data_IF_042090657738
#
_entry.id   IF_042090657738
#
_cell.length_a   1.000
_cell.length_b   1.000
_cell.length_c   1.000
_cell.angle_alpha   90.00
_cell.angle_beta   90.00
_cell.angle_gamma   90.00
#
_symmetry.space_group_name_H-M   'P 1'
#
loop_
_entity.id
_entity.type
_entity.pdbx_description
1 polymer ?
#
# COMPACT_ATOMS: atom_id res chain seq x y z
N UNK A 1 13.94 34.70 25.61
CA UNK A 1 12.85 34.01 25.58
C UNK A 1 11.92 33.35 24.12
N UNK A 2 12.46 34.12 23.03
CA UNK A 2 11.55 33.69 21.64
C UNK A 2 11.98 32.32 21.27
N UNK A 3 13.97 31.98 21.61
CA UNK A 3 14.22 30.82 20.71
C UNK A 3 13.80 29.34 21.84
N UNK A 4 13.51 29.57 23.04
CA UNK A 4 12.71 28.16 23.65
C UNK A 4 10.85 28.25 23.26
N UNK A 5 10.76 28.62 22.51
CA UNK A 5 8.82 29.07 21.74
C UNK A 5 9.00 28.03 20.48
N UNK A 6 10.47 28.35 19.61
CA UNK A 6 10.44 27.65 18.67
C UNK A 6 11.05 26.41 18.73
N UNK A 7 11.69 26.17 19.43
CA UNK A 7 12.43 24.30 19.82
C UNK A 7 11.15 23.94 20.05
N UNK A 8 10.56 24.28 20.70
CA UNK A 8 9.11 23.77 21.48
C UNK A 8 8.24 23.08 19.90
N UNK A 9 7.92 24.47 19.45
CA UNK A 9 7.31 24.19 18.32
C UNK A 9 7.62 23.07 17.23
N UNK A 10 9.19 22.64 16.86
CA UNK A 10 9.80 22.03 16.25
C UNK A 10 9.75 20.50 16.59
N UNK A 11 9.71 20.35 17.98
CA UNK A 11 10.11 19.47 18.91
C UNK A 11 8.47 18.59 18.57
N UNK A 12 7.16 19.66 18.63
CA UNK A 12 5.42 19.45 18.67
C UNK A 12 5.36 18.98 17.33
N UNK A 13 5.75 19.76 15.91
CA UNK A 13 5.72 19.14 14.76
C UNK A 13 6.37 18.11 14.28
N UNK A 14 7.46 17.67 15.30
CA UNK A 14 8.59 16.68 14.88
C UNK A 14 7.72 15.49 15.88
N UNK A 15 6.95 15.53 16.94
CA UNK A 15 5.89 14.78 17.15
C UNK A 15 4.73 14.36 16.73
N UNK A 16 3.97 15.19 16.25
CA UNK A 16 2.93 15.10 15.23
C UNK A 16 3.73 14.76 13.83
N UNK A 17 4.87 14.24 13.82
CA UNK A 17 5.28 13.17 12.89
C UNK A 17 4.38 11.99 12.99
N UNK A 18 4.30 11.00 11.96
CA UNK A 18 4.16 10.09 11.93
C UNK A 18 2.57 9.66 12.23
N UNK A 19 1.60 10.19 12.88
CA UNK A 19 0.16 9.89 13.24
C UNK A 19 -0.77 9.38 11.91
N UNK A 20 -0.86 10.23 11.53
CA UNK A 20 -1.40 10.29 10.17
C UNK A 20 -0.69 9.46 8.97
N UNK A 21 0.94 9.47 8.90
CA UNK A 21 0.99 8.01 7.91
C UNK A 21 0.96 7.07 8.82
N UNK A 22 0.99 6.58 9.98
CA UNK A 22 0.94 5.45 10.64
C UNK A 22 -0.65 4.75 10.61
N UNK A 23 -1.32 6.02 10.89
CA UNK A 23 -2.43 5.78 10.61
C UNK A 23 -2.72 5.40 9.23
N UNK A 24 -2.43 5.93 7.72
CA UNK A 24 -2.89 5.91 6.54
C UNK A 24 -2.02 4.29 6.62
N UNK A 25 -0.83 4.10 7.01
CA UNK A 25 -0.30 2.29 6.74
C UNK A 25 -1.12 1.26 7.83
N UNK A 26 -1.25 1.86 8.64
CA UNK A 26 -2.40 1.17 9.41
C UNK A 26 -3.77 0.91 8.57
N UNK A 27 -4.21 1.66 8.51
CA UNK A 27 -5.11 1.16 7.47
C UNK A 27 -4.93 0.62 6.56
N UNK A 28 -3.75 1.03 5.79
CA UNK A 28 -3.51 0.20 4.24
C UNK A 28 -2.78 -1.55 5.02
N UNK A 29 -2.53 -1.57 5.76
CA UNK A 29 -2.73 -2.86 6.76
C UNK A 29 -3.86 -3.66 7.00
N UNK A 30 -4.57 -2.98 7.47
CA UNK A 30 -5.68 -4.09 7.43
C UNK A 30 -7.02 -4.12 6.14
N UNK A 31 -6.70 -3.12 5.21
CA UNK A 31 -7.10 -3.46 4.09
C UNK A 31 -6.47 -4.67 3.24
N UNK A 32 -5.03 -4.36 3.28
CA UNK A 32 -4.31 -5.86 2.93
C UNK A 32 -4.57 -6.98 3.32
N UNK A 33 -4.48 -7.22 4.72
CA UNK A 33 -4.91 -8.25 5.56
C UNK A 33 -6.22 -9.00 5.28
N UNK A 34 -7.01 -7.81 5.28
CA UNK A 34 -8.73 -7.79 5.04
C UNK A 34 -9.05 -8.70 4.02
N UNK A 35 -8.05 -8.41 2.62
CA UNK A 35 -8.44 -8.44 1.23
C UNK A 35 -7.60 -10.01 0.59
N UNK A 36 -6.45 -10.57 1.65
CA UNK A 36 -5.81 -11.76 1.83
C UNK A 36 -7.20 -12.40 2.59
N UNK A 37 -7.42 -12.24 3.79
CA UNK A 37 -8.07 -12.99 4.23
C UNK A 37 -9.20 -13.71 3.57
N UNK A 38 -10.13 -12.30 2.73
CA UNK A 38 -11.27 -13.00 1.66
C UNK A 38 -10.57 -13.65 0.40
N UNK A 39 -9.36 -13.85 0.18
CA UNK A 39 -8.50 -14.66 -0.85
C UNK A 39 -8.64 -16.24 -0.68
N UNK A 40 -7.84 -16.15 1.02
CA UNK A 40 -7.74 -17.65 1.65
C UNK A 40 -9.43 -18.17 1.72
N UNK A 41 -10.06 -17.26 1.79
CA UNK A 41 -11.82 -17.58 1.75
C UNK A 41 -12.47 -18.42 0.64
N UNK A 42 -12.15 -17.42 -0.14
CA UNK A 42 -12.88 -17.76 -1.92
C UNK A 42 -12.15 -19.15 -2.01
N UNK A 43 -10.61 -18.94 -1.87
CA UNK A 43 -9.52 -19.92 -2.07
C UNK A 43 -10.09 -21.93 -1.38
N UNK A 44 -10.46 -21.14 -0.47
CA UNK A 44 -11.37 -22.63 0.31
C UNK A 44 -12.58 -23.17 -0.10
N UNK A 45 -13.54 -21.71 -0.17
CA UNK A 45 -14.86 -21.87 -0.67
C UNK A 45 -15.59 -22.40 -2.31
N UNK A 46 -14.44 -21.75 -2.78
CA UNK A 46 -15.02 -22.76 -4.54
C UNK A 46 -13.91 -23.76 -4.36
N UNK A 47 -14.47 -24.73 -4.90
CA UNK A 47 -14.08 -26.10 -5.58
C UNK A 47 -12.98 -26.28 -6.44
N UNK A 48 -12.56 -25.08 -7.30
CA UNK A 48 -12.00 -25.16 -8.46
C UNK A 48 -9.93 -25.89 -8.07
N UNK A 49 -9.51 -26.00 -7.56
CA UNK A 49 -8.55 -26.46 -7.41
C UNK A 49 -7.94 -28.29 -7.22
N UNK A 50 -9.40 -28.91 -7.43
CA UNK A 50 -9.38 -30.45 -7.66
C UNK A 50 -8.44 -30.56 -9.08
N UNK A 51 -8.23 -29.36 -9.91
CA UNK A 51 -7.72 -30.24 -11.05
C UNK A 51 -7.33 -28.39 -11.73
N UNK A 52 -5.90 -28.44 -10.88
CA UNK A 52 -5.08 -26.92 -11.56
C UNK A 52 -4.93 -27.02 -13.18
N UNK A 53 -5.57 -26.68 -13.87
CA UNK A 53 -5.22 -26.72 -15.53
C UNK A 53 -4.34 -25.23 -15.36
N UNK A 54 -3.55 -25.08 -15.34
CA UNK A 54 -2.79 -23.48 -15.48
C UNK A 54 -3.27 -22.55 -16.58
N UNK A 55 -4.77 -22.51 -16.34
CA UNK A 55 -5.21 -21.02 -17.08
C UNK A 55 -4.72 -19.82 -16.57
N UNK A 56 -4.82 -18.94 -17.81
CA UNK A 56 -4.52 -17.59 -17.61
C UNK A 56 -5.01 -16.97 -16.62
N UNK A 57 -6.46 -17.37 -15.96
CA UNK A 57 -7.27 -16.43 -14.68
C UNK A 57 -6.35 -16.95 -13.66
N UNK A 58 -6.28 -18.02 -13.42
CA UNK A 58 -5.62 -18.93 -12.52
C UNK A 58 -4.26 -17.73 -12.21
N UNK A 59 -3.33 -17.32 -13.35
CA UNK A 59 -2.10 -16.53 -12.97
C UNK A 59 -2.65 -15.60 -12.45
N UNK A 60 -3.77 -14.79 -12.82
CA UNK A 60 -4.03 -13.74 -12.81
C UNK A 60 -4.29 -13.26 -11.00
N UNK A 61 -5.14 -14.46 -10.99
CA UNK A 61 -5.44 -14.57 -9.34
C UNK A 61 -4.30 -14.37 -8.58
N UNK A 62 -3.34 -15.99 -8.55
CA UNK A 62 -2.23 -15.67 -7.89
C UNK A 62 -1.26 -14.80 -8.06
N UNK A 63 -1.14 -13.86 -9.12
CA UNK A 63 -0.39 -12.62 -9.32
C UNK A 63 -1.10 -11.57 -8.86
N UNK A 64 -2.13 -11.52 -8.60
CA UNK A 64 -3.33 -10.57 -7.96
C UNK A 64 -3.03 -10.56 -5.95
N UNK A 65 -3.07 -11.91 -5.49
CA UNK A 65 -2.46 -12.19 -3.99
C UNK A 65 -0.97 -12.16 -4.10
N UNK A 66 -0.01 -12.49 -4.81
CA UNK A 66 1.13 -12.13 -4.23
C UNK A 66 1.55 -10.37 -4.47
N UNK A 67 0.96 -9.84 -5.06
CA UNK A 67 0.73 -8.43 -5.33
C UNK A 67 0.22 -7.31 -3.92
N UNK A 68 -0.75 -8.37 -3.52
CA UNK A 68 -1.25 -8.26 -2.17
C UNK A 68 -0.23 -8.43 -0.62
N UNK A 69 0.40 -9.74 -0.94
CA UNK A 69 1.28 -9.78 0.21
C UNK A 69 2.64 -8.87 0.21
N UNK A 70 3.19 -8.56 -1.08
CA UNK A 70 4.20 -7.72 -1.56
C UNK A 70 3.98 -6.23 -0.80
N UNK A 71 2.13 -5.75 -1.24
CA UNK A 71 1.95 -4.41 -0.46
C UNK A 71 1.90 -4.52 1.10
N UNK A 72 1.66 -5.87 1.94
CA UNK A 72 1.67 -5.77 3.12
C UNK A 72 2.85 -5.41 3.62
N UNK A 73 4.18 -6.72 2.89
CA UNK A 73 4.93 -6.15 3.46
C UNK A 73 6.05 -4.36 2.94
N UNK A 74 5.68 -4.27 1.86
CA UNK A 74 5.65 -2.66 1.48
C UNK A 74 5.46 -1.46 2.83
N UNK A 75 4.46 -1.89 3.18
CA UNK A 75 3.86 -1.48 4.12
C UNK A 75 4.12 -1.13 5.41
N UNK A 76 4.90 -2.54 6.00
CA UNK A 76 5.27 -2.93 7.37
C UNK A 76 7.00 -2.37 6.72
N UNK A 77 7.51 -2.31 6.14
CA UNK A 77 8.88 -1.67 5.56
C UNK A 77 8.60 -0.07 5.53
N UNK A 78 7.59 0.47 5.40
CA UNK A 78 7.57 2.24 5.34
C UNK A 78 7.16 2.27 6.74
N UNK A 79 6.69 1.56 7.75
CA UNK A 79 6.87 2.05 8.78
C UNK A 79 8.40 2.05 9.62
N UNK A 80 9.47 1.42 9.10
CA UNK A 80 10.18 1.43 9.71
C UNK A 80 11.65 2.16 8.81
N UNK A 81 10.41 3.31 7.48
CA UNK A 81 11.19 4.28 7.44
C UNK A 81 12.43 3.70 6.07
N UNK A 82 12.18 2.54 5.18
CA UNK A 82 12.75 2.00 4.31
C UNK A 82 12.25 2.62 2.82
N UNK A 83 14.08 3.31 1.69
CA UNK A 83 13.14 3.41 0.63
C UNK A 83 12.74 2.57 -0.58
N UNK A 84 13.07 1.68 -0.26
CA UNK A 84 12.99 0.27 -1.51
C UNK A 84 11.46 0.44 -1.06
N UNK A 85 11.01 0.56 0.27
CA UNK A 85 9.80 -0.07 0.52
C UNK A 85 8.54 1.04 -0.35
N UNK A 86 8.62 2.19 -0.17
CA UNK A 86 7.97 3.35 -1.03
C UNK A 86 8.04 3.16 -2.23
N UNK A 87 8.97 2.94 -2.86
CA UNK A 87 9.69 2.59 -4.54
C UNK A 87 8.66 0.96 -4.75
N UNK A 88 8.04 0.38 -3.94
CA UNK A 88 7.97 -0.82 -4.60
C UNK A 88 6.29 -0.60 -4.11
N UNK A 89 6.13 0.18 -3.32
CA UNK A 89 4.61 0.64 -2.77
C UNK A 89 3.77 1.60 -4.05
N UNK A 90 4.58 2.39 -4.42
CA UNK A 90 4.33 3.21 -6.07
C UNK A 90 4.35 2.08 -7.05
N UNK A 91 5.50 1.47 -6.93
CA UNK A 91 5.43 0.12 -8.11
C UNK A 91 4.36 -0.99 -7.91
N UNK A 92 3.82 -0.86 -7.09
CA UNK A 92 2.49 -1.93 -7.26
C UNK A 92 0.96 -0.96 -7.22
N UNK A 93 0.99 0.14 -7.32
CA UNK A 93 0.06 1.03 -7.30
C UNK A 93 0.36 1.73 -9.12
N UNK A 94 1.06 1.66 -9.28
CA UNK A 94 1.44 1.88 -11.21
C UNK A 94 1.19 0.20 -11.88
N UNK A 95 1.23 -0.46 -11.02
CA UNK A 95 1.29 -1.93 -11.81
C UNK A 95 -0.82 -2.10 -11.78
N UNK A 96 -1.43 -1.86 -10.74
CA UNK A 96 -2.71 -1.93 -10.10
C UNK A 96 -3.18 -0.90 -11.49
N UNK A 97 -2.83 0.12 -11.66
CA UNK A 97 -3.50 0.95 -12.69
C UNK A 97 -3.26 0.72 -14.05
N UNK A 98 -1.92 -0.10 -14.55
CA UNK A 98 -1.94 -0.37 -15.87
C UNK A 98 -2.85 -1.80 -15.79
N UNK A 99 -3.34 -2.69 -14.96
CA UNK A 99 -4.11 -4.06 -14.36
C UNK A 99 -5.85 -3.46 -15.25
N UNK A 100 -5.65 -2.19 -14.67
CA UNK A 100 -7.51 -1.84 -14.58
C UNK A 100 -7.76 -0.94 -15.77
N UNK A 101 -6.41 -0.25 -15.97
CA UNK A 101 -6.48 0.51 -17.93
C UNK A 101 -6.85 -0.78 -19.10
N UNK A 102 -5.87 -1.71 -18.78
CA UNK A 102 -6.03 -2.90 -19.55
C UNK A 102 -7.24 -3.70 -20.09
N UNK A 103 -7.56 -4.27 -18.83
CA UNK A 103 -8.95 -4.75 -18.17
C UNK A 103 -9.88 -3.98 -18.63
N UNK A 104 -10.09 -3.12 -19.10
CA UNK A 104 -10.81 -1.34 -19.99
C UNK A 104 -11.85 -1.67 -18.56
N UNK A 105 -11.49 -1.96 -17.43
CA UNK A 105 -12.45 -1.47 -16.28
C UNK A 105 -12.77 -0.15 -15.79
N UNK A 106 -14.14 0.08 -15.04
CA UNK A 106 -14.67 1.34 -15.11
C UNK A 106 -13.57 2.04 -14.34
N UNK A 107 -13.49 3.89 -15.13
CA UNK A 107 -12.32 4.97 -14.93
C UNK A 107 -12.70 4.89 -13.10
N UNK A 108 -13.37 4.55 -12.54
CA UNK A 108 -13.18 5.00 -11.02
C UNK A 108 -12.51 3.53 -10.37
N UNK A 109 -12.32 2.72 -10.87
CA UNK A 109 -11.63 1.91 -10.20
C UNK A 109 -9.85 2.14 -10.33
N UNK A 110 -9.59 2.85 -11.52
CA UNK A 110 -8.21 3.10 -11.62
C UNK A 110 -7.95 4.82 -10.55
N UNK A 111 -9.02 5.33 -10.28
CA UNK A 111 -8.92 6.28 -8.92
C UNK A 111 -7.96 6.19 -8.48
N UNK A 112 -8.44 4.86 -7.43
CA UNK A 112 -8.29 4.26 -5.89
C UNK A 112 -6.72 4.43 -5.51
N UNK A 113 -5.89 3.28 -6.44
CA UNK A 113 -4.44 3.24 -7.08
C UNK A 113 -4.30 4.51 -6.58
N UNK A 114 -4.60 5.61 -7.80
CA UNK A 114 -3.58 7.18 -7.94
C UNK A 114 -4.28 7.77 -7.01
N UNK A 115 -4.80 8.17 -6.19
CA UNK A 115 -5.34 8.01 -4.81
C UNK A 115 -4.64 7.65 -3.68
N UNK A 116 -4.07 6.42 -3.69
CA UNK A 116 -3.66 6.14 -2.93
C UNK A 116 -2.52 6.03 -2.43
N UNK A 117 -1.68 6.24 -4.20
CA UNK A 117 -0.58 6.78 -4.41
C UNK A 117 0.21 8.05 -4.23
N UNK A 118 -0.62 8.85 -4.44
CA UNK A 118 -0.60 10.17 -3.76
C UNK A 118 -0.35 10.70 -2.26
N UNK A 119 -1.33 10.09 -1.73
CA UNK A 119 -2.03 10.47 -0.49
C UNK A 119 -0.31 9.73 0.23
N UNK A 120 0.26 8.88 -0.25
CA UNK A 120 1.59 8.10 -0.22
C UNK A 120 2.43 8.70 0.14
N UNK A 121 2.55 8.90 -1.08
CA UNK A 121 3.60 10.45 -1.37
C UNK A 121 3.62 11.94 -1.04
N UNK A 122 2.32 12.53 -0.47
CA UNK A 122 2.92 13.67 0.19
C UNK A 122 2.80 13.12 1.70
N UNK A 123 2.64 12.13 2.02
CA UNK A 123 2.47 12.14 3.79
C UNK A 123 4.05 11.86 3.65
N UNK A 124 4.57 11.18 2.72
CA UNK A 124 6.17 10.62 2.98
C UNK A 124 7.27 11.85 2.37
N UNK A 125 6.60 12.85 1.61
CA UNK A 125 7.53 13.62 0.85
C UNK A 125 7.85 14.53 2.07
N UNK A 126 7.12 14.59 3.46
CA UNK A 126 7.35 16.06 4.21
C UNK A 126 8.47 15.17 5.08
N UNK A 127 8.32 13.69 5.14
CA UNK A 127 9.49 12.95 5.62
C UNK A 127 10.77 12.65 5.30
N UNK A 128 10.94 13.26 3.86
CA UNK A 128 12.37 12.18 2.66
C UNK A 128 13.57 12.30 3.68
N UNK A 129 13.61 13.51 4.62
CA UNK A 129 15.01 13.32 5.11
C UNK A 129 15.21 12.46 6.25
N UNK A 130 14.38 11.39 6.74
CA UNK A 130 14.35 10.27 7.25
C UNK A 130 14.52 8.88 6.52
N UNK A 131 14.46 8.64 5.49
CA UNK A 131 15.01 8.12 4.35
C UNK A 131 16.49 8.18 4.37
N UNK A 132 17.36 7.14 4.87
CA UNK A 132 18.57 6.86 4.96
C UNK A 132 19.06 6.29 3.41
#
# INVERSE_FOLDING_TARGET
>A
MKTKKKEKYILTQEKERGVLLTLWLLFLLIVYTLSIGRFIYLFFETEPLKGVVFSAAALVIWGSFLARVVGLVCAIFLLKWKKWALWGMLALYGIAVLLNVIDYTNVYIVIGPLVGAVITVLLVRKKWIFFE
#
